data_IF_287788523845
#
_entry.id   IF_287788523845
#
_cell.length_a   1.000
_cell.length_b   1.000
_cell.length_c   1.000
_cell.angle_alpha   90.00
_cell.angle_beta   90.00
_cell.angle_gamma   90.00
#
_symmetry.space_group_name_H-M   'P 1'
#
loop_
_entity.id
_entity.type
_entity.pdbx_description
1 polymer ?
#
# COMPACT_ATOMS: atom_id res chain seq x y z
N UNK A 1 -5.77 -13.37 10.87
CA UNK A 1 -5.65 -11.96 10.54
C UNK A 1 -4.06 -11.38 11.55
N UNK A 2 -3.66 -11.97 12.25
CA UNK A 2 -2.51 -12.02 12.64
C UNK A 2 -1.05 -12.57 12.11
N UNK A 3 -1.60 -14.14 11.25
CA UNK A 3 -0.48 -14.34 10.39
C UNK A 3 -0.40 -13.28 9.18
N UNK A 4 -1.42 -13.19 8.73
CA UNK A 4 -0.77 -11.44 7.58
C UNK A 4 0.16 -10.43 8.41
N UNK A 5 -0.42 -10.27 8.92
CA UNK A 5 0.25 -8.86 9.67
C UNK A 5 1.71 -8.40 9.82
N UNK A 6 2.00 -10.31 10.43
CA UNK A 6 3.54 -10.97 10.59
C UNK A 6 4.13 -10.78 9.19
N UNK A 7 3.75 -11.35 8.35
CA UNK A 7 4.64 -11.34 7.15
C UNK A 7 4.12 -10.07 6.08
N UNK A 8 3.41 -9.36 6.17
CA UNK A 8 3.65 -7.83 5.80
C UNK A 8 4.87 -7.52 6.41
N UNK A 9 5.21 -7.36 8.07
CA UNK A 9 6.16 -7.23 8.52
C UNK A 9 7.48 -7.33 8.79
N UNK A 10 7.94 -9.03 8.21
CA UNK A 10 8.61 -9.62 7.16
C UNK A 10 9.21 -8.76 6.06
N UNK A 11 8.12 -8.51 5.42
CA UNK A 11 7.97 -7.92 3.66
C UNK A 11 7.99 -8.74 2.80
N UNK A 12 8.02 -8.08 1.92
CA UNK A 12 7.74 -8.53 0.51
C UNK A 12 8.45 -7.91 -0.82
N UNK A 13 9.31 -8.08 -1.80
CA UNK A 13 9.78 -7.41 -2.99
C UNK A 13 7.94 -6.98 -4.00
N UNK A 14 8.05 -5.92 -3.55
CA UNK A 14 6.85 -5.18 -4.44
C UNK A 14 7.43 -4.33 -5.86
N UNK A 15 6.84 -4.30 -6.85
CA UNK A 15 7.20 -2.96 -8.04
C UNK A 15 6.25 -1.62 -8.05
N UNK A 16 6.58 -0.74 -8.12
CA UNK A 16 5.93 0.32 -8.02
C UNK A 16 5.63 0.50 -9.70
N UNK A 17 4.27 0.80 -9.87
CA UNK A 17 3.64 1.05 -11.45
C UNK A 17 3.57 2.63 -10.98
N UNK A 18 4.07 3.27 -11.93
CA UNK A 18 3.71 4.52 -12.49
C UNK A 18 3.81 5.14 -13.82
N UNK A 19 2.80 5.42 -14.47
CA UNK A 19 2.49 6.01 -15.85
C UNK A 19 2.30 4.38 -16.90
N UNK A 20 2.09 3.33 -16.23
CA UNK A 20 2.35 1.83 -16.76
C UNK A 20 4.50 1.31 -16.58
N UNK A 21 4.81 2.23 -16.30
CA UNK A 21 6.54 2.01 -16.17
C UNK A 21 6.58 1.03 -15.09
N UNK A 22 7.68 0.44 -15.02
CA UNK A 22 7.97 -0.43 -13.83
C UNK A 22 9.18 0.51 -13.36
N UNK A 23 9.10 0.29 -11.97
CA UNK A 23 10.36 0.61 -11.19
C UNK A 23 10.92 -0.64 -10.76
N UNK A 24 12.35 -0.50 -10.28
CA UNK A 24 13.19 -1.69 -9.54
C UNK A 24 12.53 -1.92 -8.55
N UNK A 25 12.07 -3.42 -8.24
CA UNK A 25 11.51 -4.06 -7.18
C UNK A 25 12.24 -3.50 -5.45
N UNK A 26 11.12 -2.85 -4.86
CA UNK A 26 11.71 -2.41 -3.33
C UNK A 26 10.90 -3.64 -2.55
N UNK A 27 11.73 -3.54 -1.54
CA UNK A 27 11.03 -4.52 -0.15
C UNK A 27 10.47 -3.59 0.23
N UNK A 28 8.72 -3.61 0.27
CA UNK A 28 8.03 -3.37 0.74
C UNK A 28 7.79 -3.52 2.28
N UNK A 29 6.87 -2.99 3.44
CA UNK A 29 6.76 -3.37 4.75
C UNK A 29 6.09 -2.79 5.89
N UNK A 30 5.37 -3.77 6.42
CA UNK A 30 4.86 -2.92 7.68
C UNK A 30 5.83 -2.04 8.91
N UNK A 31 5.83 -1.34 9.25
CA UNK A 31 6.70 -1.15 10.55
C UNK A 31 6.28 -1.90 11.90
N UNK A 32 7.45 -1.66 12.66
CA UNK A 32 6.73 -2.29 14.03
C UNK A 32 5.50 -1.98 14.47
N UNK A 33 5.10 -1.06 14.51
CA UNK A 33 3.68 -0.53 15.13
C UNK A 33 2.52 -0.80 14.09
N UNK A 34 2.87 -1.31 13.17
CA UNK A 34 1.53 -1.02 12.15
C UNK A 34 1.28 -0.22 11.48
N UNK A 35 1.43 1.18 11.63
CA UNK A 35 1.53 2.41 11.40
C UNK A 35 1.56 3.27 9.92
N UNK A 36 2.83 2.17 9.60
CA UNK A 36 3.30 3.08 8.01
C UNK A 36 2.73 1.60 7.19
N UNK A 37 3.05 1.68 6.15
CA UNK A 37 3.53 1.20 4.35
C UNK A 37 5.32 1.62 4.38
N UNK A 38 6.26 1.42 4.56
CA UNK A 38 7.70 1.49 4.57
C UNK A 38 8.21 0.44 3.11
N UNK A 39 9.33 1.43 2.56
CA UNK A 39 9.92 0.98 1.29
C UNK A 39 10.96 1.03 1.08
N UNK A 40 12.22 0.19 1.29
CA UNK A 40 13.88 0.26 0.86
C UNK A 40 14.08 -0.38 -0.42
N UNK A 41 15.00 0.15 -0.82
CA UNK A 41 15.97 1.24 -0.53
C UNK A 41 14.93 2.46 -1.42
N UNK A 42 15.15 3.68 -0.36
CA UNK A 42 14.57 4.68 -1.32
C UNK A 42 15.63 6.02 -0.77
N UNK A 43 15.66 7.14 -1.89
CA UNK A 43 16.46 7.92 -1.75
C UNK A 43 15.81 8.83 -0.93
N UNK A 44 14.68 9.25 -0.36
CA UNK A 44 13.66 9.80 0.61
C UNK A 44 13.85 9.16 2.03
N UNK A 45 14.74 8.43 2.25
CA UNK A 45 15.30 8.07 3.78
C UNK A 45 13.80 7.00 4.98
N UNK A 46 13.78 8.69 5.70
CA UNK A 46 12.23 7.96 6.40
C UNK A 46 10.81 8.29 5.79
N UNK A 47 10.88 9.02 4.95
CA UNK A 47 9.75 10.00 4.17
C UNK A 47 9.17 8.63 2.59
N UNK A 48 9.77 7.67 2.91
CA UNK A 48 9.62 6.55 1.97
C UNK A 48 8.46 5.93 2.89
N UNK A 49 7.42 6.17 3.14
CA UNK A 49 6.13 5.66 3.91
C UNK A 49 4.77 5.90 3.41
N UNK A 50 3.88 5.82 3.52
CA UNK A 50 2.53 5.65 3.60
C UNK A 50 1.76 5.54 5.27
N UNK A 51 1.75 6.12 5.98
CA UNK A 51 1.06 5.87 7.00
C UNK A 51 -0.58 5.62 6.87
N UNK A 52 -1.23 4.30 7.78
CA UNK A 52 -2.17 3.38 7.64
C UNK A 52 -3.19 4.99 7.42
N UNK A 53 -3.29 5.27 8.27
CA UNK A 53 -4.38 6.75 8.78
C UNK A 53 -4.40 7.65 7.28
N UNK A 54 -3.85 7.39 6.52
CA UNK A 54 -3.94 8.31 5.18
C UNK A 54 -3.90 7.30 4.03
N UNK A 55 -4.15 5.93 3.85
CA UNK A 55 -4.93 5.29 3.33
C UNK A 55 -6.40 5.17 3.67
N UNK A 56 -7.56 5.25 2.34
CA UNK A 56 -8.56 5.59 2.46
C UNK A 56 -9.12 4.38 1.77
N UNK A 57 -8.47 3.62 0.82
CA UNK A 57 -8.95 2.18 0.46
C UNK A 57 -7.81 1.55 -0.25
N UNK A 58 -7.91 0.26 -0.13
CA UNK A 58 -6.66 -0.90 -1.07
C UNK A 58 -8.07 -1.90 -1.47
N UNK A 59 -7.44 -1.75 -3.17
CA UNK A 59 -8.12 -2.15 -4.39
C UNK A 59 -7.27 -3.59 -5.04
N UNK A 60 -8.07 -4.55 -5.45
CA UNK A 60 -6.88 -5.08 -6.36
C UNK A 60 -6.86 -4.62 -7.76
N UNK A 61 -5.90 -4.72 -8.60
CA UNK A 61 -5.34 -4.19 -9.73
C UNK A 61 -4.75 -3.25 -9.97
N UNK A 62 -4.72 -2.50 -11.42
CA UNK A 62 -4.02 -1.09 -10.90
C UNK A 62 -5.61 -0.04 -11.34
N UNK A 63 -5.13 1.17 -10.87
CA UNK A 63 -5.95 1.92 -10.63
C UNK A 63 -6.39 2.80 -12.01
N UNK A 64 -5.07 2.92 -12.88
CA UNK A 64 -5.22 3.72 -14.35
C UNK A 64 -5.51 2.77 -15.41
N UNK A 65 -6.29 1.42 -15.38
CA UNK A 65 -7.31 1.07 -16.28
C UNK A 65 -6.21 0.45 -17.62
N UNK A 66 -4.99 0.39 -17.29
CA UNK A 66 -4.16 0.17 -18.24
C UNK A 66 -3.70 -1.16 -18.14
N UNK A 67 -3.99 -1.74 -19.29
CA UNK A 67 -3.67 -3.45 -19.22
C UNK A 67 -2.48 -3.28 -18.38
N UNK A 68 -2.07 -4.78 -17.89
CA UNK A 68 -1.05 -4.85 -17.21
C UNK A 68 0.14 -4.84 -18.13
N UNK A 69 1.70 -4.39 -18.16
CA UNK A 69 2.44 -4.72 -19.28
C UNK A 69 2.45 -6.41 -19.38
N UNK A 70 2.47 -6.67 -20.84
CA UNK A 70 1.71 -7.69 -21.73
C UNK A 70 2.35 -9.25 -21.04
N UNK A 71 3.19 -8.66 -19.77
CA UNK A 71 3.53 -10.39 -18.77
C UNK A 71 2.95 -10.13 -17.49
N UNK A 72 2.15 -9.71 -17.06
CA UNK A 72 1.68 -9.66 -15.82
C UNK A 72 0.14 -9.96 -15.72
N UNK A 73 0.58 -11.01 -14.24
CA UNK A 73 -0.98 -11.47 -13.74
C UNK A 73 -1.98 -10.68 -13.49
N UNK A 74 -3.31 -10.20 -13.87
CA UNK A 74 -3.58 -8.76 -12.74
C UNK A 74 -3.85 -9.18 -11.44
N UNK A 75 -4.28 -10.59 -11.23
CA UNK A 75 -4.54 -10.78 -9.58
C UNK A 75 -3.26 -10.74 -9.07
N UNK A 76 -1.69 -10.55 -9.28
CA UNK A 76 -0.50 -9.80 -9.14
C UNK A 76 -0.52 -8.67 -8.57
N UNK A 77 -1.56 -7.44 -8.99
CA UNK A 77 -1.42 -6.03 -9.21
C UNK A 77 -2.67 -5.80 -8.35
N UNK A 78 -2.25 -4.59 -7.57
CA UNK A 78 -3.05 -4.08 -6.17
C UNK A 78 -2.89 -2.64 -5.68
N UNK A 79 -3.60 -1.84 -5.92
CA UNK A 79 -3.36 -0.57 -5.48
C UNK A 79 -3.86 0.23 -3.69
N UNK A 80 -2.79 0.94 -3.45
CA UNK A 80 -3.10 2.02 -2.31
C UNK A 80 -3.78 3.49 -2.87
N UNK A 81 -5.09 3.88 -2.30
CA UNK A 81 -5.50 5.18 -2.19
C UNK A 81 -5.14 5.80 -1.16
N UNK A 82 -4.91 6.48 -1.38
CA UNK A 82 -3.87 7.30 -0.13
C UNK A 82 -4.10 9.33 -0.22
N UNK A 83 -3.85 9.74 1.05
CA UNK A 83 -3.95 11.27 0.97
C UNK A 83 -5.23 12.25 -0.06
N UNK A 84 -5.22 13.07 0.44
CA UNK A 84 -6.33 13.79 0.32
C UNK A 84 -7.28 14.00 -1.15
N UNK A 85 -6.19 13.96 -2.06
CA UNK A 85 -6.60 14.21 -3.71
C UNK A 85 -6.51 13.05 -4.43
N UNK A 86 -6.96 11.45 -3.26
CA UNK A 86 -7.21 10.34 -3.89
C UNK A 86 -6.01 9.72 -4.84
N UNK A 87 -4.71 10.16 -3.86
CA UNK A 87 -3.29 9.69 -4.97
C UNK A 87 -3.54 8.00 -4.95
N UNK A 88 -2.81 7.13 -5.97
CA UNK A 88 -2.72 6.56 -5.86
C UNK A 88 -1.34 5.21 -5.99
N UNK A 89 -0.93 4.74 -5.16
CA UNK A 89 0.38 3.83 -5.34
C UNK A 89 0.04 2.57 -6.23
N UNK A 90 0.51 2.27 -7.43
CA UNK A 90 0.18 0.91 -7.98
C UNK A 90 1.56 -0.12 -7.94
N UNK A 91 1.37 -1.58 -7.11
CA UNK A 91 2.10 -2.49 -6.88
C UNK A 91 1.81 -3.35 -7.53
N UNK A 92 2.86 -4.37 -7.75
CA UNK A 92 3.13 -5.57 -8.13
C UNK A 92 3.66 -6.87 -7.66
N UNK A 93 2.98 -7.61 -6.73
CA UNK A 93 3.57 -8.93 -5.70
C UNK A 93 3.95 -9.93 -7.15
N UNK A 94 5.07 -10.46 -6.61
CA UNK A 94 5.43 -12.03 -6.99
C UNK A 94 4.45 -12.97 -7.42
N UNK A 95 3.73 -12.95 -6.60
CA UNK A 95 2.50 -13.85 -6.54
C UNK A 95 0.95 -13.42 -6.10
N UNK A 96 -0.52 -13.39 -6.98
CA UNK A 96 -1.55 -13.37 -6.58
C UNK A 96 -1.69 -13.48 -5.17
N UNK A 97 -1.02 -14.37 -4.42
CA UNK A 97 -1.70 -15.20 -3.02
C UNK A 97 -0.37 -14.18 -2.17
N UNK A 98 0.62 -12.91 -2.81
CA UNK A 98 1.29 -12.05 -1.75
C UNK A 98 0.30 -11.07 -2.20
N UNK A 99 0.12 -10.74 -3.43
CA UNK A 99 -0.72 -9.85 -3.80
C UNK A 99 -1.95 -9.79 -2.55
N UNK A 100 -2.75 -10.81 -2.58
CA UNK A 100 -3.55 -11.12 -1.62
C UNK A 100 -3.40 -10.56 -0.18
N UNK A 101 -2.39 -11.28 0.47
CA UNK A 101 -2.35 -11.11 1.76
C UNK A 101 -1.83 -9.78 1.98
N UNK A 102 -1.29 -8.93 1.00
CA UNK A 102 -0.78 -7.02 1.15
C UNK A 102 -2.20 -6.55 1.44
N UNK A 103 -3.49 -7.21 0.68
CA UNK A 103 -4.64 -6.30 0.09
C UNK A 103 -5.36 -6.64 1.83
N UNK A 104 -5.14 -8.26 2.07
CA UNK A 104 -6.13 -8.70 3.26
C UNK A 104 -5.62 -7.74 4.07
N UNK A 105 -4.22 -7.33 4.24
CA UNK A 105 -3.69 -7.37 5.72
C UNK A 105 -3.92 -5.44 5.81
N UNK A 106 -3.61 -5.05 4.73
CA UNK A 106 -4.22 -3.62 4.95
C UNK A 106 -5.51 -3.42 5.23
N UNK A 107 -6.68 -3.54 4.32
CA UNK A 107 -7.59 -3.59 4.35
C UNK A 107 -8.57 -3.66 5.53
N UNK A 108 -8.03 -5.12 7.01
CA UNK A 108 -7.85 -4.73 8.11
C UNK A 108 -7.50 -3.82 9.10
N UNK A 109 -6.29 -3.18 8.91
CA UNK A 109 -5.71 -2.23 9.53
C UNK A 109 -6.40 -0.78 9.45
N UNK A 110 -7.29 -0.55 7.77
CA UNK A 110 -8.02 0.40 7.70
C UNK A 110 -8.77 0.58 8.46
N UNK A 111 -9.31 -0.67 8.70
CA UNK A 111 -10.87 -1.33 9.29
C UNK A 111 -10.42 -0.74 10.09
N UNK A 112 -10.10 -1.35 11.23
CA UNK A 112 -9.42 -1.37 12.64
C UNK A 112 -9.01 -0.24 13.52
N UNK A 113 -8.33 0.75 12.42
CA UNK A 113 -8.04 2.32 12.34
C UNK A 113 -9.38 3.09 12.77
N UNK A 114 -10.11 3.13 11.34
CA UNK A 114 -11.50 3.87 11.69
C UNK A 114 -12.38 3.27 12.38
N UNK A 115 -12.48 2.10 13.47
CA UNK A 115 -13.18 1.53 14.46
C UNK A 115 -12.92 2.26 16.04
N UNK A 116 -11.40 2.12 16.14
CA UNK A 116 -11.05 3.18 17.14
C UNK A 116 -10.90 4.02 17.31
N UNK A 117 -11.15 5.06 16.14
CA UNK A 117 -10.86 6.20 16.25
C UNK A 117 -12.20 7.12 15.99
N UNK A 118 -13.51 6.40 15.94
CA UNK A 118 -15.09 6.70 16.01
C UNK A 118 -15.20 7.91 14.78
N UNK A 119 -14.28 7.63 14.09
CA UNK A 119 -14.09 8.59 12.96
C UNK A 119 -15.67 9.62 12.48
N UNK A 120 -15.91 10.80 12.57
CA UNK A 120 -16.47 11.74 11.92
C UNK A 120 -15.07 12.93 11.02
N UNK A 121 -15.59 12.67 9.70
CA UNK A 121 -14.36 13.26 8.63
C UNK A 121 -13.98 14.17 8.71
N UNK A 122 -13.10 14.64 10.14
CA UNK A 122 -12.10 15.84 10.37
C UNK A 122 -11.31 15.79 9.17
N UNK A 123 -11.40 16.82 8.62
CA UNK A 123 -10.57 17.44 7.62
C UNK A 123 -8.93 17.68 8.34
N UNK A 124 -7.93 16.73 7.91
CA UNK A 124 -6.82 17.06 8.68
C UNK A 124 -5.94 18.33 7.65
N UNK A 125 -5.84 19.65 8.24
CA UNK A 125 -5.91 20.81 7.30
C UNK A 125 -4.33 20.54 7.13
N UNK A 126 -3.56 19.49 7.17
CA UNK A 126 -1.88 19.78 6.68
C UNK A 126 -1.34 18.40 6.27
N UNK A 127 -1.82 17.52 4.95
CA UNK A 127 -1.39 16.29 4.49
C UNK A 127 0.18 16.21 3.65
N UNK A 128 1.21 17.15 4.63
CA UNK A 128 2.56 17.31 3.76
C UNK A 128 3.00 15.84 5.31
N UNK A 129 3.41 14.64 3.85
CA UNK A 129 4.44 13.41 4.99
C UNK A 129 5.44 14.49 5.43
N UNK A 130 5.82 14.04 7.01
CA UNK A 130 7.27 14.75 7.78
C UNK A 130 8.21 13.98 6.89
#
# INVERSE_FOLDING_TARGET
VSSCLARLQEGSLLTKLKDGARSLPKNFYLDEDKSCVRWKPSRKGDNAKIPITYITDVREGLRSGTDPPLNLDPNCCFHLIHGNEGEAIELVARSAEEAALWIRGLRHLVMEMREESGFEHKPITNWQYP
#
